data_IF_057679873626
#
_entry.id   IF_057679873626
#
_cell.length_a   1.000
_cell.length_b   1.000
_cell.length_c   1.000
_cell.angle_alpha   90.00
_cell.angle_beta   90.00
_cell.angle_gamma   90.00
#
_symmetry.space_group_name_H-M   'P 1'
#
loop_
_entity.id
_entity.type
_entity.pdbx_description
1 polymer ?
#
# COMPACT_ATOMS: atom_id res chain seq x y z
N UNK A 1 -17.72 -46.97 4.53
CA UNK A 1 -16.74 -47.13 5.53
C UNK A 1 -15.58 -46.27 5.38
N UNK A 2 -14.78 -46.16 6.53
CA UNK A 2 -14.06 -44.33 6.82
C UNK A 2 -13.73 -44.07 8.34
N UNK A 3 -13.85 -44.87 9.05
CA UNK A 3 -13.80 -44.98 11.11
C UNK A 3 -12.06 -45.16 11.09
N UNK A 4 -11.03 -45.42 9.91
CA UNK A 4 -10.19 -45.58 10.69
C UNK A 4 -8.70 -44.34 9.45
N UNK A 5 -8.24 -44.35 9.98
CA UNK A 5 -6.63 -43.24 10.07
C UNK A 5 -6.40 -44.02 8.25
N UNK A 6 -6.62 -44.94 7.64
CA UNK A 6 -6.54 -45.61 6.28
C UNK A 6 -7.36 -45.42 5.61
N UNK A 7 -8.36 -44.57 5.79
CA UNK A 7 -9.69 -43.91 4.70
C UNK A 7 -9.73 -43.07 4.85
N UNK A 8 -8.64 -41.92 5.28
CA UNK A 8 -8.26 -40.37 5.42
C UNK A 8 -7.44 -40.40 4.04
N UNK A 9 -7.71 -39.02 3.07
CA UNK A 9 -6.71 -38.81 1.97
C UNK A 9 -6.92 -37.19 2.30
N UNK A 10 -6.06 -36.62 2.36
CA UNK A 10 -5.45 -34.92 2.29
C UNK A 10 -5.46 -34.47 1.26
N UNK A 11 -5.52 -33.52 0.43
CA UNK A 11 -4.78 -32.55 -0.69
C UNK A 11 -4.40 -31.60 -0.54
N UNK A 12 -2.85 -31.39 -0.56
CA UNK A 12 -2.55 -29.97 -0.50
C UNK A 12 -1.81 -29.16 -1.57
N UNK A 13 -1.37 -28.44 -1.54
CA UNK A 13 -1.06 -27.39 -2.30
C UNK A 13 0.34 -28.24 -2.71
N UNK A 14 0.76 -27.99 -4.08
CA UNK A 14 1.73 -27.99 -4.28
C UNK A 14 3.13 -27.32 -3.84
N UNK A 15 2.93 -26.15 -3.39
CA UNK A 15 3.84 -25.31 -3.04
C UNK A 15 3.84 -24.65 -1.77
N UNK A 16 4.39 -23.63 -0.85
CA UNK A 16 3.89 -23.36 0.34
C UNK A 16 3.99 -21.97 0.10
N UNK A 17 3.13 -21.29 1.52
CA UNK A 17 2.84 -20.22 1.81
C UNK A 17 3.94 -18.98 2.02
N UNK A 18 4.22 -18.25 0.77
CA UNK A 18 5.53 -16.95 0.87
C UNK A 18 5.85 -16.47 2.01
N UNK A 19 7.12 -16.22 2.46
CA UNK A 19 7.72 -15.79 3.70
C UNK A 19 7.45 -14.14 3.45
N UNK A 20 7.25 -13.83 2.06
CA UNK A 20 7.11 -12.54 2.18
C UNK A 20 5.22 -12.03 2.54
N UNK A 21 4.51 -12.56 2.47
CA UNK A 21 3.37 -12.01 2.63
C UNK A 21 2.67 -12.32 4.13
N UNK A 22 2.81 -10.60 4.31
CA UNK A 22 2.51 -10.64 6.12
C UNK A 22 1.50 -11.22 6.14
N UNK A 23 0.19 -11.48 5.67
CA UNK A 23 -0.87 -12.13 5.48
C UNK A 23 -1.57 -12.83 4.30
N UNK A 24 -1.49 -14.12 4.31
CA UNK A 24 -2.44 -15.11 3.51
C UNK A 24 -3.77 -15.71 4.20
N UNK A 25 -4.66 -15.60 2.86
CA UNK A 25 -6.03 -16.51 2.73
C UNK A 25 -6.29 -17.13 1.51
N UNK A 26 -7.11 -18.71 1.92
CA UNK A 26 -7.79 -19.42 1.20
C UNK A 26 -9.15 -19.74 1.65
N UNK A 27 -10.05 -19.93 0.36
CA UNK A 27 -11.46 -20.74 0.81
C UNK A 27 -11.55 -21.81 0.33
N UNK A 28 -12.07 -22.64 0.90
CA UNK A 28 -12.61 -24.11 0.51
C UNK A 28 -14.51 -24.19 0.84
N UNK A 29 -14.62 -24.30 -0.73
CA UNK A 29 -16.45 -24.67 -0.32
C UNK A 29 -16.39 -25.80 -0.24
N UNK A 30 -17.48 -26.54 0.76
CA UNK A 30 -18.03 -27.50 0.92
C UNK A 30 -18.91 -28.39 -0.19
N UNK A 31 -18.57 -28.74 -1.04
CA UNK A 31 -19.40 -29.71 -2.18
C UNK A 31 -20.45 -30.31 -1.55
N UNK A 32 -19.93 -31.25 -0.82
CA UNK A 32 -20.88 -32.41 -0.09
C UNK A 32 -19.80 -32.84 1.19
N UNK A 33 -20.67 -32.66 2.68
CA UNK A 33 -19.79 -33.33 3.28
C UNK A 33 -19.75 -35.04 3.43
N UNK A 34 -20.47 -35.90 2.55
CA UNK A 34 -20.55 -36.75 2.36
C UNK A 34 -21.69 -37.95 3.60
N UNK A 35 -21.45 -38.64 4.12
CA UNK A 35 -22.24 -39.56 5.49
C UNK A 35 -21.96 -38.50 6.22
N UNK A 36 -20.72 -38.78 7.07
CA UNK A 36 -20.15 -38.42 8.44
C UNK A 36 -19.49 -37.14 8.49
N UNK A 37 -18.86 -35.96 7.41
CA UNK A 37 -18.88 -34.86 7.67
C UNK A 37 -16.93 -35.02 7.85
N UNK A 38 -16.51 -35.75 8.24
CA UNK A 38 -14.83 -35.76 8.63
C UNK A 38 -13.86 -35.29 7.30
N UNK A 39 -14.03 -34.00 7.61
CA UNK A 39 -13.39 -32.85 6.72
C UNK A 39 -12.53 -32.53 7.75
N UNK A 40 -11.16 -31.79 7.68
CA UNK A 40 -10.55 -30.97 8.11
C UNK A 40 -9.70 -30.08 6.78
N UNK A 41 -9.74 -28.40 7.26
CA UNK A 41 -9.64 -27.48 6.29
C UNK A 41 -8.03 -26.87 7.34
N UNK A 42 -6.66 -26.59 6.64
CA UNK A 42 -5.79 -26.36 7.35
C UNK A 42 -4.58 -26.33 6.54
N UNK A 43 -3.30 -26.05 7.45
CA UNK A 43 -2.17 -25.58 7.05
C UNK A 43 -1.04 -27.24 7.70
N UNK A 44 -0.01 -27.04 6.96
CA UNK A 44 0.84 -28.41 6.80
C UNK A 44 2.27 -28.24 6.48
N UNK A 45 3.39 -28.68 7.50
CA UNK A 45 4.52 -28.76 6.58
C UNK A 45 4.31 -29.45 5.39
N UNK A 46 5.80 -29.45 4.36
CA UNK A 46 5.81 -30.62 3.21
C UNK A 46 6.03 -31.75 3.53
N UNK A 47 6.50 -32.60 4.72
CA UNK A 47 6.75 -33.86 5.25
C UNK A 47 5.97 -33.87 6.06
N UNK A 48 4.36 -33.66 6.13
CA UNK A 48 3.40 -34.39 6.32
C UNK A 48 2.91 -35.49 5.87
N UNK A 49 2.20 -36.26 7.06
CA UNK A 49 1.59 -37.54 6.11
C UNK A 49 0.57 -37.26 5.93
N UNK A 50 0.08 -37.32 3.98
CA UNK A 50 -1.18 -36.90 3.62
C UNK A 50 -2.20 -37.95 3.47
N UNK A 51 -2.13 -39.30 4.57
CA UNK A 51 -3.05 -40.06 4.48
C UNK A 51 -3.94 -40.14 5.82
N UNK A 52 -3.82 -38.70 6.51
CA UNK A 52 -4.38 -37.88 7.69
C UNK A 52 -5.12 -36.90 7.85
N UNK A 53 -5.94 -36.47 8.86
CA UNK A 53 -6.94 -35.17 8.49
C UNK A 53 -5.68 -34.07 9.00
N UNK A 54 -5.59 -32.74 8.77
CA UNK A 54 -4.92 -31.76 8.35
C UNK A 54 -4.62 -31.09 10.43
N UNK A 55 -3.98 -31.30 10.72
CA UNK A 55 -4.11 -31.01 12.47
C UNK A 55 -3.32 -31.81 13.39
N UNK A 56 -3.24 -33.10 12.71
CA UNK A 56 -3.24 -35.07 13.51
C UNK A 56 -1.75 -34.64 13.80
N UNK A 57 -0.79 -34.58 12.88
CA UNK A 57 0.81 -35.21 13.12
C UNK A 57 1.26 -33.74 13.13
N UNK A 58 2.83 -34.04 13.39
CA UNK A 58 3.85 -32.83 13.86
C UNK A 58 3.74 -31.87 12.79
N UNK A 59 3.69 -30.73 13.02
CA UNK A 59 3.78 -29.27 12.13
C UNK A 59 2.86 -29.49 11.19
N UNK A 60 1.39 -30.01 11.55
CA UNK A 60 0.36 -29.89 11.36
C UNK A 60 -0.95 -29.19 12.03
N UNK A 61 -1.61 -28.46 11.12
CA UNK A 61 -2.94 -27.78 11.83
C UNK A 61 -4.18 -27.52 11.47
N UNK A 62 -5.39 -27.62 11.69
CA UNK A 62 -6.41 -27.60 11.42
C UNK A 62 -7.66 -27.77 12.03
N UNK A 63 -9.10 -27.68 11.09
CA UNK A 63 -10.38 -26.84 11.64
C UNK A 63 -11.00 -28.09 10.80
N UNK A 64 -11.66 -28.96 12.21
CA UNK A 64 -12.48 -29.96 11.27
C UNK A 64 -14.85 -29.64 11.25
N UNK A 65 -14.77 -29.90 10.52
CA UNK A 65 -16.11 -30.17 10.61
C UNK A 65 -17.28 -31.10 11.27
N UNK A 66 -17.08 -31.84 11.43
CA UNK A 66 -17.74 -32.72 12.67
C UNK A 66 -18.04 -32.59 13.65
N UNK A 67 -16.75 -31.63 14.74
CA UNK A 67 -16.50 -31.89 16.14
C UNK A 67 -16.61 -30.16 15.67
N UNK A 68 -16.08 -29.26 14.94
CA UNK A 68 -16.01 -27.64 15.25
C UNK A 68 -14.45 -27.78 15.76
N UNK A 69 -13.62 -28.31 16.51
CA UNK A 69 -12.58 -28.20 17.02
C UNK A 69 -10.79 -27.53 16.10
N UNK A 70 -10.48 -27.02 16.97
CA UNK A 70 -8.97 -26.67 15.94
C UNK A 70 -7.75 -28.24 16.49
N UNK A 71 -7.17 -28.48 15.71
CA UNK A 71 -6.07 -29.18 16.05
C UNK A 71 -4.27 -29.17 15.50
N UNK A 72 -3.69 -28.91 16.43
CA UNK A 72 -2.81 -28.68 16.86
C UNK A 72 -1.26 -29.31 16.80
N UNK A 73 -0.81 -30.35 15.70
CA UNK A 73 0.36 -31.36 16.10
C UNK A 73 -0.06 -32.27 17.16
N UNK A 74 -1.32 -32.52 17.11
CA UNK A 74 -2.38 -33.34 18.26
C UNK A 74 -3.49 -34.38 17.24
N UNK A 75 -3.97 -35.34 17.71
CA UNK A 75 -5.22 -36.53 17.47
C UNK A 75 -6.31 -36.25 18.14
N UNK A 76 -5.55 -35.21 19.34
CA UNK A 76 -7.01 -34.42 20.34
C UNK A 76 -7.36 -33.39 20.11
N UNK A 77 -8.27 -33.11 19.55
CA UNK A 77 -8.57 -31.65 19.19
C UNK A 77 -9.01 -30.48 20.48
N UNK A 78 -9.41 -29.20 20.25
CA UNK A 78 -9.92 -28.69 21.01
C UNK A 78 -11.35 -27.89 20.58
N UNK A 79 -12.24 -27.29 21.35
CA UNK A 79 -13.02 -26.71 21.11
C UNK A 79 -12.77 -25.02 20.62
N UNK A 80 -13.17 -24.90 19.38
CA UNK A 80 -12.58 -23.45 18.84
C UNK A 80 -13.85 -23.10 18.07
N UNK A 81 -14.79 -23.45 17.17
CA UNK A 81 -15.92 -23.00 16.07
C UNK A 81 -16.95 -23.64 16.15
N UNK A 82 -17.69 -23.28 15.27
CA UNK A 82 -19.44 -24.16 15.18
C UNK A 82 -18.51 -25.36 14.19
N UNK A 83 -19.61 -26.28 13.67
CA UNK A 83 -19.48 -27.56 12.38
C UNK A 83 -19.83 -27.22 11.54
N UNK A 84 -19.34 -27.41 10.26
CA UNK A 84 -19.45 -26.86 9.16
C UNK A 84 -20.10 -28.30 8.18
N UNK A 85 -20.62 -27.99 7.08
CA UNK A 85 -21.70 -29.21 6.38
C UNK A 85 -21.46 -28.66 4.42
N UNK A 86 -22.30 -29.35 3.87
CA UNK A 86 -22.09 -28.84 2.67
C UNK A 86 -23.20 -27.71 2.38
N UNK A 87 -22.71 -26.58 1.29
CA UNK A 87 -23.24 -25.49 1.37
C UNK A 87 -22.12 -24.55 1.59
N UNK A 88 -21.36 -24.97 3.18
CA UNK A 88 -20.41 -24.11 3.88
C UNK A 88 -19.10 -23.47 2.68
N UNK A 89 -18.53 -22.38 3.34
CA UNK A 89 -17.41 -21.92 2.68
C UNK A 89 -17.18 -21.09 3.88
N UNK A 90 -15.33 -22.20 3.82
CA UNK A 90 -14.39 -22.36 5.25
C UNK A 90 -13.71 -21.51 4.85
N UNK A 91 -13.10 -20.43 5.53
CA UNK A 91 -11.71 -19.59 4.69
C UNK A 91 -10.80 -20.26 6.21
N UNK A 92 -9.46 -19.99 5.27
CA UNK A 92 -8.45 -20.49 6.24
C UNK A 92 -7.18 -19.46 5.85
N UNK A 93 -6.83 -18.36 7.13
CA UNK A 93 -6.56 -17.06 6.99
C UNK A 93 -4.74 -17.26 7.92
N UNK A 94 -3.87 -17.02 7.30
CA UNK A 94 -2.62 -17.13 7.99
C UNK A 94 -1.55 -15.45 7.93
N UNK A 95 -1.77 -15.13 9.08
CA UNK A 95 -0.74 -13.84 9.63
C UNK A 95 0.57 -14.03 9.88
N UNK A 96 1.21 -14.19 9.25
CA UNK A 96 2.73 -13.98 9.51
C UNK A 96 3.74 -12.77 10.18
N UNK A 97 2.67 -11.90 10.16
CA UNK A 97 3.40 -10.52 11.17
C UNK A 97 3.12 -10.94 12.89
N UNK A 98 1.68 -11.59 13.32
CA UNK A 98 1.50 -11.90 14.01
C UNK A 98 1.72 -13.44 15.00
N UNK A 99 2.49 -14.15 13.60
CA UNK A 99 2.59 -15.66 13.70
C UNK A 99 1.27 -16.47 14.34
N UNK A 100 0.24 -16.07 13.79
CA UNK A 100 -1.58 -16.61 14.21
C UNK A 100 -1.93 -17.19 12.68
N UNK A 101 -3.20 -18.53 13.15
CA UNK A 101 -3.98 -18.68 11.86
C UNK A 101 -5.20 -18.89 12.62
N UNK A 102 -6.09 -18.20 11.62
CA UNK A 102 -7.62 -18.48 12.16
C UNK A 102 -8.46 -18.91 11.01
N UNK A 103 -9.58 -18.97 10.99
CA UNK A 103 -10.65 -19.47 10.21
C UNK A 103 -11.66 -18.76 9.93
N UNK A 104 -12.51 -18.99 9.09
CA UNK A 104 -13.53 -18.13 8.67
C UNK A 104 -14.69 -19.25 8.40
N UNK A 105 -16.25 -18.43 8.32
CA UNK A 105 -17.26 -19.70 7.76
C UNK A 105 -18.13 -18.20 7.90
N UNK A 106 -18.40 -18.91 5.86
CA UNK A 106 -19.73 -18.00 5.34
C UNK A 106 -19.05 -16.78 5.52
N UNK A 107 -17.23 -16.51 5.57
CA UNK A 107 -17.45 -14.71 5.78
C UNK A 107 -17.37 -14.53 6.82
N UNK A 108 -17.73 -15.31 8.06
CA UNK A 108 -17.62 -14.84 9.49
C UNK A 108 -16.57 -15.26 10.34
N UNK A 109 -15.48 -14.31 10.21
CA UNK A 109 -13.90 -14.65 11.61
C UNK A 109 -14.49 -15.18 12.55
N UNK A 110 -13.97 -16.46 13.07
CA UNK A 110 -13.87 -17.30 13.96
C UNK A 110 -12.95 -17.15 15.03
N UNK A 111 -12.31 -15.99 15.38
CA UNK A 111 -11.55 -15.76 15.98
C UNK A 111 -9.82 -16.87 15.74
N UNK A 112 -8.68 -16.37 16.45
CA UNK A 112 -7.64 -16.81 16.35
C UNK A 112 -7.89 -18.52 17.17
N UNK A 113 -7.06 -19.46 15.82
CA UNK A 113 -6.99 -20.67 16.26
C UNK A 113 -5.90 -21.17 16.82
N UNK A 114 -4.70 -20.56 16.02
CA UNK A 114 -3.51 -21.21 16.50
C UNK A 114 -2.35 -19.64 16.85
N UNK A 115 -1.72 -19.82 17.69
CA UNK A 115 -0.25 -18.91 18.17
C UNK A 115 0.54 -19.57 17.78
N UNK A 116 1.75 -18.61 17.59
CA UNK A 116 3.40 -19.42 17.58
C UNK A 116 3.63 -19.91 16.16
N UNK A 117 2.59 -20.15 14.80
CA UNK A 117 3.35 -20.99 14.05
C UNK A 117 4.80 -20.81 13.79
N UNK A 118 5.38 -22.07 13.21
CA UNK A 118 6.45 -22.16 13.08
C UNK A 118 7.02 -21.83 11.50
N UNK A 119 7.95 -21.21 11.53
CA UNK A 119 8.42 -20.83 9.84
C UNK A 119 9.70 -21.38 9.81
N UNK A 120 9.78 -22.01 8.79
CA UNK A 120 10.14 -21.27 7.14
C UNK A 120 10.29 -21.74 5.93
N UNK A 121 10.19 -20.83 4.94
CA UNK A 121 10.57 -21.52 3.51
C UNK A 121 9.60 -21.95 2.33
N UNK A 122 9.41 -21.08 1.48
CA UNK A 122 9.19 -21.80 0.22
C UNK A 122 7.73 -21.32 -0.74
N UNK A 123 7.35 -21.33 -2.25
CA UNK A 123 6.59 -20.86 -2.72
C UNK A 123 5.22 -21.32 -3.89
N UNK A 124 4.35 -21.64 -3.86
CA UNK A 124 3.12 -21.42 -4.36
C UNK A 124 1.53 -21.14 -4.11
N UNK A 125 0.56 -20.71 -5.27
CA UNK A 125 -0.80 -21.32 -6.15
C UNK A 125 -1.67 -21.77 -5.30
N UNK A 126 -2.65 -20.77 -5.11
CA UNK A 126 -4.00 -21.43 -4.87
C UNK A 126 -5.04 -20.08 -5.01
N UNK A 127 -6.16 -20.56 -5.00
CA UNK A 127 -7.41 -19.33 -5.17
C UNK A 127 -6.81 -17.71 -4.50
N UNK A 128 -6.11 -16.74 -5.71
CA UNK A 128 -5.68 -15.48 -5.33
C UNK A 128 -6.56 -14.46 -5.33
N UNK A 129 -7.79 -14.77 -5.80
CA UNK A 129 -8.81 -13.75 -6.03
C UNK A 129 -8.93 -13.91 -8.14
N UNK A 130 -9.00 -15.19 -8.30
CA UNK A 130 -9.75 -15.31 -9.67
C UNK A 130 -11.32 -15.43 -9.35
N UNK A 131 -11.37 -15.21 -8.25
CA UNK A 131 -12.83 -14.98 -7.83
C UNK A 131 -12.95 -13.93 -7.17
N UNK A 132 -13.87 -13.25 -6.32
CA UNK A 132 -14.29 -12.54 -5.36
C UNK A 132 -14.13 -13.19 -3.60
N UNK A 133 -13.00 -13.07 -2.90
CA UNK A 133 -13.40 -14.02 -1.66
C UNK A 133 -14.84 -13.27 -0.78
N UNK A 134 -15.38 -14.61 -0.21
CA UNK A 134 -16.45 -14.16 0.31
C UNK A 134 -15.98 -13.36 1.50
N UNK A 135 -15.13 -13.81 2.60
CA UNK A 135 -14.44 -12.59 3.13
C UNK A 135 -14.20 -11.39 2.93
N UNK A 136 -13.89 -10.15 3.49
CA UNK A 136 -13.57 -9.16 2.82
C UNK A 136 -11.81 -8.54 3.68
N UNK A 137 -11.68 -9.63 3.12
CA UNK A 137 -9.88 -9.57 3.39
C UNK A 137 -8.85 -8.38 3.05
N UNK A 138 -9.20 -7.44 2.05
CA UNK A 138 -8.96 -6.01 1.83
C UNK A 138 -8.90 -5.26 3.22
N UNK A 139 -9.81 -5.70 3.38
CA UNK A 139 -10.20 -4.89 4.38
C UNK A 139 -9.12 -5.11 6.05
N UNK A 140 -8.70 -6.39 6.23
CA UNK A 140 -7.98 -6.85 7.24
C UNK A 140 -6.36 -6.52 6.49
N UNK A 141 -6.28 -6.66 5.83
CA UNK A 141 -4.79 -6.40 4.68
C UNK A 141 -4.83 -4.75 5.00
N UNK A 142 -5.85 -3.65 4.73
CA UNK A 142 -5.43 -2.36 4.83
C UNK A 142 -5.25 -2.54 6.21
N UNK A 143 -5.99 -3.10 7.67
CA UNK A 143 -5.44 -3.01 8.11
C UNK A 143 -4.33 -3.00 9.36
N UNK A 144 -3.65 -4.74 9.22
CA UNK A 144 -2.48 -4.83 9.14
C UNK A 144 -1.55 -4.10 8.50
N UNK A 145 -1.39 -3.34 7.37
CA UNK A 145 -0.75 -2.52 6.80
C UNK A 145 -0.57 -1.23 7.35
N UNK A 146 -2.05 -0.62 7.80
CA UNK A 146 -1.82 0.67 8.66
C UNK A 146 -1.16 0.41 10.02
N UNK A 147 -1.61 -0.78 11.04
CA UNK A 147 -0.85 -1.10 12.47
C UNK A 147 0.19 -1.41 12.09
N UNK A 148 0.82 -1.85 11.00
CA UNK A 148 2.31 -2.06 10.77
C UNK A 148 3.08 -1.14 10.39
N UNK A 149 2.59 -0.07 9.51
CA UNK A 149 3.20 1.44 9.66
C UNK A 149 3.61 2.18 11.01
N UNK A 150 2.24 2.12 11.84
CA UNK A 150 2.47 2.62 12.89
C UNK A 150 3.50 1.74 13.59
N UNK A 151 3.89 1.28 13.97
CA UNK A 151 5.04 0.29 14.60
C UNK A 151 6.53 0.77 14.17
N UNK A 152 6.24 0.82 12.76
CA UNK A 152 7.63 1.15 11.79
C UNK A 152 7.80 2.45 12.73
N UNK A 153 7.09 3.17 12.24
CA UNK A 153 7.29 5.06 12.58
C UNK A 153 7.39 5.38 14.28
N UNK A 154 6.71 4.43 14.80
CA UNK A 154 7.37 4.55 16.69
C UNK A 154 8.62 3.99 16.99
N UNK A 155 9.20 2.94 15.56
CA UNK A 155 10.19 1.93 16.42
C UNK A 155 11.31 2.75 16.67
N UNK A 156 11.98 2.72 17.84
CA UNK A 156 13.13 3.86 18.36
C UNK A 156 14.33 3.53 17.86
N UNK A 157 14.60 4.28 16.75
CA UNK A 157 15.97 4.57 16.35
C UNK A 157 16.78 5.40 17.28
N UNK A 158 18.46 5.20 17.33
CA UNK A 158 19.29 5.46 17.32
C UNK A 158 19.23 7.21 16.87
N UNK A 159 19.57 8.56 17.44
CA UNK A 159 19.44 9.61 16.14
C UNK A 159 19.94 9.53 15.33
N UNK A 160 21.12 9.29 14.71
CA UNK A 160 21.88 8.69 13.84
C UNK A 160 20.93 7.92 12.48
N UNK A 161 20.10 7.60 12.65
CA UNK A 161 19.27 6.01 11.85
C UNK A 161 17.70 6.80 11.56
N UNK A 162 17.20 7.70 12.40
CA UNK A 162 15.88 8.05 11.98
C UNK A 162 15.78 9.38 11.19
N UNK A 163 16.47 9.59 10.17
CA UNK A 163 16.38 10.44 9.34
C UNK A 163 15.76 10.35 8.04
N UNK A 164 15.87 8.85 8.03
CA UNK A 164 15.27 7.95 6.94
C UNK A 164 13.36 7.96 7.37
N UNK A 165 13.76 7.82 8.47
CA UNK A 165 11.66 7.92 9.12
C UNK A 165 11.23 9.32 8.92
N UNK A 166 12.19 10.25 9.05
CA UNK A 166 11.46 11.91 9.08
C UNK A 166 11.45 11.89 7.81
N UNK A 167 12.07 11.57 6.77
CA UNK A 167 11.90 11.45 5.16
C UNK A 167 10.48 11.00 4.98
N UNK A 168 10.49 9.40 5.07
CA UNK A 168 9.09 8.82 5.17
C UNK A 168 7.99 9.41 5.33
N UNK A 169 7.92 10.03 6.67
CA UNK A 169 6.60 10.82 7.42
C UNK A 169 6.26 11.80 6.42
N UNK A 170 7.44 12.76 5.86
CA UNK A 170 7.62 14.04 5.33
C UNK A 170 6.70 13.50 3.65
N UNK A 171 7.14 12.54 3.15
CA UNK A 171 6.84 11.84 1.77
C UNK A 171 5.30 11.25 2.24
N UNK A 172 4.66 11.06 3.19
CA UNK A 172 3.30 10.03 3.63
C UNK A 172 2.63 11.31 4.09
N UNK A 173 2.92 12.57 4.44
CA UNK A 173 2.36 13.68 4.90
C UNK A 173 2.12 14.41 3.83
N UNK A 174 2.65 14.31 2.91
CA UNK A 174 2.33 14.81 1.37
C UNK A 174 3.33 16.14 1.05
N UNK A 175 4.21 16.58 2.29
CA UNK A 175 5.02 17.70 2.09
C UNK A 175 6.26 17.09 1.12
N UNK A 176 6.40 16.53 -0.18
CA UNK A 176 7.21 15.95 -0.70
C UNK A 176 8.21 16.92 -1.16
N UNK A 177 8.33 18.35 -1.49
CA UNK A 177 8.94 18.83 -1.49
C UNK A 177 10.56 19.05 -0.23
N UNK A 178 9.95 18.96 1.15
CA UNK A 178 10.63 18.69 2.16
C UNK A 178 11.67 17.94 2.27
N UNK A 179 10.62 16.31 1.66
CA UNK A 179 11.52 14.94 1.59
C UNK A 179 12.53 15.20 1.02
N UNK A 180 12.17 15.65 -0.59
CA UNK A 180 13.18 16.19 -1.43
C UNK A 180 14.23 16.78 -0.88
N UNK A 181 14.35 17.99 -0.40
CA UNK A 181 15.75 19.08 0.49
C UNK A 181 16.22 18.25 1.43
N UNK A 182 15.27 17.32 2.53
CA UNK A 182 15.66 16.35 3.21
C UNK A 182 16.93 15.26 2.98
N UNK A 183 16.12 14.62 1.76
CA UNK A 183 16.89 13.48 1.21
C UNK A 183 19.06 13.99 0.30
N UNK A 184 18.18 15.37 -0.31
CA UNK A 184 19.55 15.75 -0.60
C UNK A 184 20.57 16.20 0.75
N UNK A 185 20.09 16.76 1.40
CA UNK A 185 20.68 17.09 2.63
C UNK A 185 21.60 15.73 3.46
N UNK A 186 20.89 14.86 3.86
CA UNK A 186 21.19 13.32 4.12
C UNK A 186 22.30 12.72 3.31
N UNK A 187 21.81 12.37 2.33
CA UNK A 187 22.10 11.33 0.91
C UNK A 187 22.71 12.36 -0.32
N UNK A 188 23.62 12.78 0.27
CA UNK A 188 24.17 14.21 -0.90
C UNK A 188 24.65 13.26 -2.17
N UNK A 189 24.06 13.54 -3.31
CA UNK A 189 24.29 12.62 -4.55
C UNK A 189 23.04 11.51 -5.13
N UNK A 190 22.55 11.84 -4.09
CA UNK A 190 21.29 10.34 -4.31
C UNK A 190 20.75 10.90 -5.96
N UNK A 191 20.19 11.54 -5.31
CA UNK A 191 18.93 11.96 -6.30
C UNK A 191 19.66 12.90 -7.77
N UNK A 192 21.08 12.65 -7.60
CA UNK A 192 21.77 13.43 -9.12
C UNK A 192 21.94 12.23 -9.48
N UNK A 193 22.10 11.13 -8.99
CA UNK A 193 22.43 10.03 -9.88
C UNK A 193 21.45 9.09 -9.74
N UNK A 194 20.12 9.41 -9.14
CA UNK A 194 19.13 8.35 -9.57
C UNK A 194 17.91 9.47 -10.25
N UNK A 195 18.01 9.94 -11.58
CA UNK A 195 17.00 10.78 -11.94
C UNK A 195 15.45 10.44 -12.72
N UNK A 196 15.87 9.16 -12.20
CA UNK A 196 14.15 8.62 -12.44
C UNK A 196 13.14 8.43 -10.91
N UNK A 197 13.97 8.41 -10.12
CA UNK A 197 13.50 8.44 -8.52
C UNK A 197 13.28 10.02 -8.27
N UNK A 198 14.01 11.05 -8.54
CA UNK A 198 13.93 12.32 -8.60
C UNK A 198 12.76 12.97 -9.33
N UNK A 199 12.38 12.32 -10.76
CA UNK A 199 11.21 12.62 -11.39
C UNK A 199 10.17 11.99 -10.86
N UNK A 200 9.90 10.82 -10.12
CA UNK A 200 9.02 10.31 -9.71
C UNK A 200 8.38 10.98 -8.32
N UNK A 201 9.37 11.17 -7.63
CA UNK A 201 9.27 12.37 -6.19
C UNK A 201 8.13 13.99 -7.14
N UNK A 202 8.96 14.04 -7.55
CA UNK A 202 8.51 15.72 -8.88
C UNK A 202 7.15 16.00 -9.15
N UNK A 203 6.76 14.15 -9.82
CA UNK A 203 5.62 13.98 -10.36
C UNK A 203 4.67 14.24 -8.82
N UNK A 204 4.94 13.27 -8.01
CA UNK A 204 4.14 13.34 -6.65
C UNK A 204 4.00 14.45 -5.96
N UNK A 205 5.22 15.64 -5.86
CA UNK A 205 5.34 16.60 -5.48
C UNK A 205 4.02 17.41 -6.13
N UNK A 206 4.13 17.64 -7.35
CA UNK A 206 2.93 18.46 -8.42
C UNK A 206 2.03 18.11 -8.03
N UNK A 207 0.97 16.60 -7.93
CA UNK A 207 -0.11 16.33 -7.57
C UNK A 207 -0.22 16.43 -6.01
N UNK A 208 0.37 16.15 -5.30
CA UNK A 208 -0.06 17.13 -3.79
C UNK A 208 0.34 18.36 -3.99
N UNK A 209 0.70 19.22 -4.56
CA UNK A 209 0.64 20.44 -4.85
C UNK A 209 -0.94 21.03 -5.21
N UNK A 210 -1.23 20.23 -6.52
CA UNK A 210 -2.63 20.47 -7.25
C UNK A 210 -3.93 20.36 -5.72
N UNK A 211 -3.43 19.19 -4.91
CA UNK A 211 -4.80 18.77 -4.14
C UNK A 211 -4.89 19.98 -2.99
N UNK A 212 -3.45 20.24 -2.95
CA UNK A 212 -3.76 21.49 -1.57
C UNK A 212 -4.37 22.83 -2.26
N UNK A 213 -4.43 23.10 -3.67
CA UNK A 213 -4.97 24.15 -4.32
C UNK A 213 -6.34 24.17 -4.26
N UNK A 214 -6.82 22.91 -4.41
CA UNK A 214 -8.35 23.06 -4.69
C UNK A 214 -9.42 22.78 -3.17
N UNK A 215 -8.07 23.27 -1.74
CA UNK A 215 -8.89 23.73 -1.06
C UNK A 215 -8.86 25.52 -0.49
N UNK A 216 -8.97 25.84 -1.58
CA UNK A 216 -9.29 27.15 -1.54
C UNK A 216 -8.75 28.09 -1.99
N UNK A 217 -8.02 28.17 -2.40
CA UNK A 217 -7.03 29.26 -3.31
C UNK A 217 -6.50 29.53 -4.23
N UNK A 218 -6.99 29.12 -5.19
CA UNK A 218 -6.99 28.96 -6.71
C UNK A 218 -7.51 29.17 -7.99
N UNK A 219 -9.43 28.94 -7.43
CA UNK A 219 -10.40 28.48 -8.01
C UNK A 219 -11.00 28.88 -9.51
N UNK A 220 -10.29 30.35 -9.67
CA UNK A 220 -10.86 30.97 -11.26
C UNK A 220 -10.02 31.01 -12.07
N UNK A 221 -8.92 30.70 -12.66
CA UNK A 221 -7.70 30.82 -13.41
C UNK A 221 -8.46 30.21 -15.13
N UNK A 222 -8.67 29.05 -15.09
CA UNK A 222 -9.17 28.29 -15.86
C UNK A 222 -10.77 28.74 -17.10
N UNK A 223 -11.40 29.29 -16.16
CA UNK A 223 -12.74 29.49 -16.33
C UNK A 223 -12.71 31.00 -17.34
N UNK A 224 -11.37 32.09 -17.34
CA UNK A 224 -11.73 33.25 -17.98
C UNK A 224 -10.12 32.95 -19.15
N UNK A 225 -9.84 31.70 -19.53
CA UNK A 225 -9.34 32.06 -20.99
C UNK A 225 -9.86 31.16 -21.78
N UNK A 226 -11.39 31.10 -22.25
CA UNK A 226 -11.86 30.28 -22.29
C UNK A 226 -12.78 31.76 -23.91
N UNK A 227 -12.70 32.70 -23.70
CA UNK A 227 -13.36 33.74 -24.31
C UNK A 227 -12.38 35.25 -24.98
N UNK A 228 -11.68 34.41 -26.12
CA UNK A 228 -11.72 35.39 -27.19
C UNK A 228 -10.95 34.53 -28.23
N UNK A 229 -11.28 34.54 -29.98
CA UNK A 229 -11.93 35.73 -30.41
C UNK A 229 -12.85 35.16 -31.33
N UNK A 230 -14.20 35.78 -31.58
CA UNK A 230 -14.90 35.78 -32.69
C UNK A 230 -15.16 37.08 -33.86
N UNK A 231 -14.14 37.44 -34.72
CA UNK A 231 -14.47 38.13 -36.15
C UNK A 231 -14.76 39.64 -35.99
N UNK A 232 -14.18 40.37 -36.75
CA UNK A 232 -14.23 42.09 -37.25
C UNK A 232 -15.56 42.37 -37.59
N UNK A 233 -15.70 43.57 -37.43
CA UNK A 233 -16.96 44.36 -37.94
C UNK A 233 -17.24 46.16 -37.61
N UNK A 234 -16.09 46.61 -38.20
CA UNK A 234 -17.08 48.20 -38.53
C UNK A 234 -16.39 49.36 -37.80
N UNK A 235 -16.28 50.25 -38.39
CA UNK A 235 -15.90 51.93 -38.12
C UNK A 235 -17.24 52.46 -37.83
N UNK A 236 -17.23 53.98 -36.59
CA UNK A 236 -17.71 55.04 -37.04
C UNK A 236 -17.44 55.95 -35.59
N UNK A 237 -17.35 57.11 -35.25
CA UNK A 237 -16.20 58.61 -35.04
C UNK A 237 -17.95 58.79 -33.48
N UNK A 238 -17.42 59.31 -32.49
CA UNK A 238 -17.35 60.91 -32.44
C UNK A 238 -17.30 60.86 -30.34
N UNK A 239 -16.33 61.63 -30.24
CA UNK A 239 -16.98 62.86 -29.64
C UNK A 239 -17.23 63.10 -27.75
N UNK A 240 -16.82 63.86 -27.15
CA UNK A 240 -16.76 64.29 -25.93
C UNK A 240 -16.92 63.32 -24.26
N UNK A 241 -17.13 63.69 -23.33
CA UNK A 241 -15.92 64.65 -22.77
C UNK A 241 -15.65 64.59 -20.73
N UNK A 242 -15.23 64.52 -20.59
CA UNK A 242 -14.84 65.36 -18.59
C UNK A 242 -14.96 63.96 -17.37
N UNK A 243 -13.99 64.01 -17.04
CA UNK A 243 -13.77 64.14 -14.97
C UNK A 243 -13.14 63.01 -14.38
N UNK A 244 -12.21 63.51 -13.67
CA UNK A 244 -11.44 62.77 -12.59
C UNK A 244 -12.26 62.28 -12.04
N UNK A 245 -12.51 60.86 -11.21
CA UNK A 245 -11.90 60.64 -9.84
C UNK A 245 -10.90 59.88 -9.50
N UNK A 246 -9.81 60.07 -8.44
CA UNK A 246 -9.50 58.93 -8.09
C UNK A 246 -10.12 58.17 -7.10
N UNK A 247 -9.82 56.94 -6.91
CA UNK A 247 -10.37 56.17 -5.73
C UNK A 247 -8.69 55.09 -5.42
N UNK A 248 -8.13 55.36 -4.93
CA UNK A 248 -7.26 54.63 -3.77
C UNK A 248 -7.86 53.68 -3.30
N UNK A 249 -8.07 52.35 -3.78
CA UNK A 249 -8.36 51.33 -3.12
C UNK A 249 -7.52 49.82 -3.11
N UNK A 250 -6.60 49.58 -2.64
CA UNK A 250 -5.86 48.14 -2.45
C UNK A 250 -5.50 47.07 -3.30
N UNK A 251 -4.82 47.05 -3.65
CA UNK A 251 -4.64 45.54 -5.02
C UNK A 251 -3.39 45.18 -3.94
N UNK A 252 -3.60 44.44 -3.01
CA UNK A 252 -2.90 43.41 -2.16
C UNK A 252 -2.94 41.85 -1.97
N UNK A 253 -4.15 41.37 -2.36
CA UNK A 253 -4.77 39.91 -2.21
C UNK A 253 -4.25 39.23 -3.33
N UNK A 254 -4.31 39.73 -4.82
CA UNK A 254 -4.14 39.14 -6.04
C UNK A 254 -3.18 38.12 -6.01
N UNK A 255 -2.11 38.83 -5.77
CA UNK A 255 -0.85 39.12 -6.23
C UNK A 255 -0.14 37.53 -5.77
N UNK A 256 -0.27 36.73 -4.51
CA UNK A 256 -0.17 36.05 -3.77
C UNK A 256 -0.51 34.60 -4.92
N UNK A 257 -1.64 34.44 -5.24
CA UNK A 257 -2.35 33.41 -5.98
C UNK A 257 -1.89 33.42 -6.91
N UNK A 258 -1.87 34.46 -8.06
CA UNK A 258 -0.93 34.74 -9.16
C UNK A 258 0.01 33.89 -9.46
N UNK A 259 1.12 34.61 -8.61
CA UNK A 259 2.63 33.70 -8.70
C UNK A 259 2.21 32.80 -8.27
N UNK A 260 1.63 31.77 -7.47
CA UNK A 260 1.42 30.49 -6.84
C UNK A 260 1.47 29.80 -8.18
N UNK A 261 0.26 30.01 -9.09
CA UNK A 261 0.39 29.35 -10.58
C UNK A 261 0.99 29.87 -11.31
N UNK A 262 1.48 30.66 -11.05
CA UNK A 262 2.28 30.86 -12.44
C UNK A 262 4.19 29.72 -11.86
N UNK A 263 3.89 29.84 -10.29
CA UNK A 263 5.07 28.61 -9.82
C UNK A 263 5.12 27.06 -10.39
N UNK A 264 3.65 26.71 -10.43
CA UNK A 264 2.83 25.21 -10.34
C UNK A 264 3.39 25.49 -11.91
N UNK A 265 2.84 26.58 -13.09
CA UNK A 265 2.79 26.38 -14.42
C UNK A 265 4.46 25.99 -14.65
N UNK A 266 5.13 26.43 -14.18
CA UNK A 266 6.69 26.28 -14.30
C UNK A 266 7.15 25.27 -13.59
N UNK A 267 6.56 24.69 -12.92
CA UNK A 267 7.52 23.38 -12.33
C UNK A 267 6.63 22.55 -12.99
N UNK A 268 5.19 22.41 -13.71
CA UNK A 268 5.13 21.53 -14.53
C UNK A 268 5.54 21.59 -16.04
N UNK A 269 6.01 22.41 -16.35
CA UNK A 269 6.90 22.55 -17.53
C UNK A 269 8.37 22.14 -17.03
N UNK A 270 8.84 22.03 -16.21
CA UNK A 270 10.19 21.55 -15.56
C UNK A 270 10.04 19.86 -15.56
N UNK A 271 8.58 19.68 -15.11
CA UNK A 271 8.22 18.40 -14.87
C UNK A 271 8.45 17.57 -16.42
N UNK A 272 7.72 18.39 -17.37
CA UNK A 272 7.22 17.78 -18.90
C UNK A 272 8.82 17.23 -19.18
N UNK A 273 9.78 18.70 -19.30
CA UNK A 273 11.25 18.58 -19.78
C UNK A 273 12.33 17.35 -19.45
N UNK A 274 11.41 16.95 -17.64
CA UNK A 274 12.43 16.13 -17.22
C UNK A 274 11.87 14.68 -18.01
N UNK A 275 10.67 14.51 -18.64
CA UNK A 275 10.12 13.03 -18.86
C UNK A 275 10.44 13.30 -20.60
N UNK A 276 10.34 14.46 -21.22
CA UNK A 276 10.89 14.37 -22.54
C UNK A 276 12.48 13.36 -22.37
N UNK A 277 13.50 14.11 -21.07
CA UNK A 277 15.12 13.67 -21.09
C UNK A 277 15.18 11.91 -20.78
N UNK A 278 14.27 11.59 -20.16
CA UNK A 278 13.88 10.66 -19.11
C UNK A 278 13.58 9.52 -20.14
N UNK A 279 12.52 9.71 -21.22
CA UNK A 279 11.83 8.76 -22.33
C UNK A 279 10.59 8.00 -21.25
N UNK A 280 10.12 8.88 -20.02
CA UNK A 280 9.17 8.31 -19.20
C UNK A 280 7.81 9.28 -19.71
N UNK A 281 6.68 8.86 -19.42
CA UNK A 281 5.74 9.40 -19.52
C UNK A 281 4.87 9.83 -18.32
N UNK A 282 4.21 11.06 -18.53
CA UNK A 282 3.86 11.64 -17.28
C UNK A 282 2.26 10.58 -17.15
N UNK A 283 2.19 9.78 -16.11
CA UNK A 283 1.83 9.39 -15.59
C UNK A 283 0.28 9.82 -14.91
N UNK A 284 0.58 11.33 -14.80
CA UNK A 284 -0.75 12.17 -13.80
C UNK A 284 -1.37 12.82 -15.51
N UNK A 285 -2.82 12.48 -15.18
CA UNK A 285 -3.73 13.23 -15.99
C UNK A 285 -4.12 14.12 -15.57
N UNK A 286 -4.06 15.61 -16.30
CA UNK A 286 -3.74 16.87 -15.82
C UNK A 286 -5.07 17.17 -14.92
N UNK A 287 -4.84 17.07 -13.51
CA UNK A 287 -5.60 17.89 -12.32
C UNK A 287 -5.95 19.59 -12.17
N UNK A 288 -5.07 20.02 -12.74
CA UNK A 288 -4.96 21.32 -13.40
C UNK A 288 -6.12 21.65 -14.34
N UNK A 289 -7.31 20.43 -14.68
CA UNK A 289 -8.31 20.99 -15.91
C UNK A 289 -9.64 21.31 -14.74
N UNK A 290 -9.40 20.66 -13.58
CA UNK A 290 -10.44 20.87 -12.67
C UNK A 290 -10.40 21.83 -11.65
N UNK A 291 -11.66 22.55 -11.31
CA UNK A 291 -11.89 23.52 -10.36
C UNK A 291 -11.74 22.74 -8.82
N UNK A 292 -11.67 22.23 -8.27
CA UNK A 292 -11.05 20.94 -7.57
C UNK A 292 -10.75 19.99 -8.16
N UNK A 293 -9.80 19.74 -7.98
CA UNK A 293 -8.97 18.43 -8.27
C UNK A 293 -9.25 17.39 -7.55
N UNK A 294 -10.26 16.95 -6.41
CA UNK A 294 -10.61 15.84 -5.71
C UNK A 294 -11.92 15.67 -6.44
N UNK A 295 -12.69 16.65 -7.19
CA UNK A 295 -13.70 15.91 -7.92
C UNK A 295 -13.50 15.61 -9.83
N UNK A 296 -11.75 15.29 -9.88
CA UNK A 296 -11.17 15.04 -11.07
C UNK A 296 -12.12 13.15 -11.53
N UNK A 297 -11.93 12.80 -12.44
CA UNK A 297 -12.33 11.28 -12.70
C UNK A 297 -10.73 10.44 -11.91
N UNK A 298 -9.60 11.43 -12.07
CA UNK A 298 -8.40 10.91 -11.53
C UNK A 298 -8.28 11.60 -10.43
N UNK A 299 -9.50 12.01 -9.46
CA UNK A 299 -9.16 12.21 -7.91
C UNK A 299 -8.59 11.58 -7.17
N UNK A 300 -8.52 10.23 -7.63
CA UNK A 300 -8.03 9.11 -6.84
C UNK A 300 -6.43 9.19 -6.54
N UNK A 301 -5.80 9.75 -7.25
CA UNK A 301 -4.57 10.27 -7.79
C UNK A 301 -4.00 10.94 -6.37
N UNK A 302 -4.32 11.47 -5.72
CA UNK A 302 -4.34 12.83 -4.42
C UNK A 302 -4.58 11.96 -3.37
N UNK A 303 -5.04 10.72 -3.02
CA UNK A 303 -5.32 10.00 -2.12
C UNK A 303 -3.46 9.33 -1.54
N UNK A 304 -4.00 9.80 -0.11
CA UNK A 304 -2.51 9.28 0.48
C UNK A 304 -1.66 8.00 0.11
N UNK A 305 -2.85 6.35 -0.04
CA UNK A 305 -2.71 5.50 -0.50
C UNK A 305 -1.34 5.94 -1.57
N UNK A 306 -1.62 7.05 -2.62
CA UNK A 306 -1.00 7.13 -3.78
C UNK A 306 0.58 7.21 -3.29
N UNK A 307 0.72 7.55 -2.24
CA UNK A 307 2.52 7.99 -2.02
C UNK A 307 3.41 7.17 -1.53
N UNK A 308 2.59 6.09 -1.07
CA UNK A 308 3.19 4.19 -0.82
C UNK A 308 4.11 4.21 -1.00
N UNK A 309 3.82 4.03 -2.92
CA UNK A 309 4.56 3.56 -4.07
C UNK A 309 5.95 4.33 -4.04
N UNK A 310 5.82 5.91 -4.05
CA UNK A 310 6.91 7.04 -4.10
C UNK A 310 7.79 7.04 -2.76
N UNK A 311 7.58 6.43 -1.44
CA UNK A 311 7.84 6.32 -0.10
C UNK A 311 8.61 4.99 0.04
N UNK A 312 8.14 4.03 -1.16
CA UNK A 312 8.97 2.59 -0.96
C UNK A 312 10.08 2.90 -1.88
N UNK A 313 10.02 3.29 -2.75
CA UNK A 313 11.26 3.45 -3.99
C UNK A 313 12.20 4.93 -3.35
N UNK A 314 11.32 5.57 -2.73
CA UNK A 314 12.60 6.45 -2.31
C UNK A 314 13.93 5.64 -0.67
N UNK A 315 12.54 4.79 -0.27
CA UNK A 315 13.46 3.78 1.24
C UNK A 315 14.39 2.63 0.32
N UNK A 316 14.20 2.43 -0.87
CA UNK A 316 14.62 1.22 -1.31
C UNK A 316 15.99 1.47 -2.12
N UNK A 317 15.85 2.94 -2.63
CA UNK A 317 17.56 3.85 -3.05
C UNK A 317 18.46 4.26 -1.93
N UNK A 318 17.46 4.98 -0.32
CA UNK A 318 18.44 5.47 0.38
C UNK A 318 19.20 4.02 0.96
N UNK A 319 17.91 2.68 0.98
CA UNK A 319 18.79 1.52 1.53
C UNK A 319 20.50 1.02 0.57
N UNK A 320 19.91 1.53 -1.12
CA UNK A 320 21.05 1.12 -1.79
C UNK A 320 21.95 1.87 -1.51
N UNK A 321 21.83 3.25 -1.45
CA UNK A 321 23.44 4.05 -0.63
C UNK A 321 23.90 3.51 0.04
N UNK A 322 23.77 3.36 1.07
CA UNK A 322 24.21 2.91 2.80
C UNK A 322 24.82 1.75 1.64
N UNK A 323 24.67 0.95 1.08
CA UNK A 323 25.31 -0.36 0.59
C UNK A 323 26.63 -0.01 -0.18
N UNK A 324 26.26 1.12 -1.30
CA UNK A 324 26.98 1.55 -2.58
C UNK A 324 28.07 2.07 -1.20
N UNK A 325 27.99 2.84 -0.80
CA UNK A 325 28.61 3.69 0.62
C UNK A 325 30.08 2.96 1.15
N UNK A 326 29.19 1.13 1.98
CA UNK A 326 30.19 0.49 2.51
C UNK A 326 31.00 -0.55 1.55
N UNK A 327 30.29 -0.13 0.40
CA UNK A 327 30.80 -1.04 -0.34
C UNK A 327 32.17 -0.50 -0.94
N UNK A 328 32.05 0.73 -1.43
CA UNK A 328 33.25 1.74 -1.95
C UNK A 328 34.66 2.08 -1.04
N UNK A 329 34.24 1.73 0.31
CA UNK A 329 34.78 2.38 1.48
C UNK A 329 35.43 1.31 1.96
N UNK A 330 35.28 -0.36 1.62
CA UNK A 330 35.77 -1.71 2.29
C UNK A 330 34.95 -2.18 2.89
N UNK A 331 34.36 -1.04 4.00
CA UNK A 331 33.65 -0.82 5.18
C UNK A 331 32.56 -2.51 4.99
N UNK A 332 32.60 -3.54 5.93
CA UNK A 332 31.81 -4.78 5.95
C UNK A 332 30.95 -3.71 7.33
N UNK A 333 29.38 -4.35 6.36
CA UNK A 333 28.27 -3.78 7.40
C UNK A 333 28.21 -5.19 8.69
N UNK A 334 28.39 -4.69 9.67
CA UNK A 334 28.68 -5.70 10.97
C UNK A 334 27.41 -5.49 11.39
N UNK A 335 25.85 -5.43 11.29
CA UNK A 335 25.15 -5.55 12.38
C UNK A 335 25.34 -5.66 13.68
N UNK A 336 25.73 -4.42 14.35
CA UNK A 336 25.78 -5.10 15.98
C UNK A 336 24.39 -5.65 16.57
N UNK A 337 24.77 -6.44 16.97
CA UNK A 337 23.74 -7.39 17.83
C UNK A 337 24.30 -7.16 19.36
N UNK A 338 22.89 -6.44 19.41
CA UNK A 338 23.15 -5.87 21.04
C UNK A 338 23.05 -7.27 21.41
N UNK A 339 24.28 -7.67 22.20
CA UNK A 339 24.08 -8.75 23.24
C UNK A 339 23.28 -8.38 24.61
N UNK A 340 22.49 -8.42 24.93
CA UNK A 340 22.23 -8.06 26.19
C UNK A 340 22.07 -9.67 26.53
N UNK A 341 22.88 -10.49 27.25
CA UNK A 341 22.57 -11.49 28.21
C UNK A 341 22.61 -10.47 29.59
N UNK A 342 22.02 -11.48 30.82
CA UNK A 342 22.70 -12.31 31.48
C UNK A 342 22.99 -13.87 31.01
#
# INVERSE_FOLDING_TARGET
HGKTHKDAASVRATHPIPAACGLYYFEVRIVSKGRDGYMGIGLSAHGVNMNRLPGWDKHSYGYHGDDGHSFCSSGTGQPYGPTFTTGDVIGCGVNLVDNTCFYTKNGHHLGIAFRGLPTPGEVVDANFGQQPFVFDIEDMLRELRARTRVAIDEFPLPDEQGQWQQVSKLVMSGRIGEAVELTRRQWPGLLERDQELLFLLKCRQFVCAEGACGNGVATSVIAHTSHTHAHNGDTHDAHETHETHETHTNDADGCSSRASVERMLAFGRDLYAMSQKLQQELCHKILLAYSNPWDSPVGWQLEPVQRESVCEALNSAILGFYKNFYHENNLLFIPKHDNKEP
#
